data_IF_887316236096
#
_entry.id   IF_887316236096
#
_cell.length_a   1.000
_cell.length_b   1.000
_cell.length_c   1.000
_cell.angle_alpha   90.00
_cell.angle_beta   90.00
_cell.angle_gamma   90.00
#
_symmetry.space_group_name_H-M   'P 1'
#
loop_
_entity.id
_entity.type
_entity.pdbx_description
1 polymer ?
#
# COMPACT_ATOMS: atom_id res chain seq x y z
N UNK A 1 -3.91 -5.99 24.66
CA UNK A 1 -3.65 -6.18 23.13
C UNK A 1 -3.06 -5.26 22.41
N UNK A 2 -2.37 -5.52 21.58
CA UNK A 2 -0.97 -4.33 20.94
C UNK A 2 -1.76 -3.80 19.31
N UNK A 3 -1.81 -2.95 18.87
CA UNK A 3 -2.65 -2.40 17.76
C UNK A 3 -1.51 -2.44 16.91
N UNK A 4 -2.08 -2.42 15.94
CA UNK A 4 -1.39 -1.79 14.50
C UNK A 4 -0.23 -0.58 14.79
N UNK A 5 -1.37 0.43 14.93
CA UNK A 5 -0.81 1.63 14.87
C UNK A 5 -0.49 2.39 16.04
N UNK A 6 -0.59 1.24 17.49
CA UNK A 6 0.26 1.63 18.69
C UNK A 6 1.68 1.35 18.22
N UNK A 7 2.03 0.94 17.50
CA UNK A 7 3.62 0.64 16.65
C UNK A 7 4.10 1.80 16.01
N UNK A 8 4.89 2.65 16.38
CA UNK A 8 5.05 3.63 15.71
C UNK A 8 6.50 3.63 14.62
N UNK A 9 6.30 2.30 14.20
CA UNK A 9 7.29 2.03 13.07
C UNK A 9 6.51 1.45 11.85
N UNK A 10 5.36 1.04 12.16
CA UNK A 10 4.37 0.18 11.54
C UNK A 10 3.63 1.39 11.30
N UNK A 11 3.32 2.56 11.69
CA UNK A 11 2.76 3.86 11.51
C UNK A 11 3.58 5.02 10.81
N UNK A 12 4.87 4.87 11.12
CA UNK A 12 5.64 5.79 10.54
C UNK A 12 5.82 5.18 8.78
N UNK A 13 5.50 3.70 8.85
CA UNK A 13 5.52 3.08 7.18
C UNK A 13 4.39 3.18 6.71
N UNK A 14 2.94 3.23 7.13
CA UNK A 14 2.03 3.61 6.48
C UNK A 14 1.71 4.65 6.10
N UNK A 15 2.22 5.83 6.90
CA UNK A 15 1.99 7.81 6.29
C UNK A 15 3.14 8.02 4.72
N UNK A 16 4.44 7.13 5.47
CA UNK A 16 5.38 7.58 4.52
C UNK A 16 4.89 6.96 2.77
N UNK A 17 5.01 5.34 2.97
CA UNK A 17 4.74 4.76 1.87
C UNK A 17 2.86 5.10 1.83
N UNK A 18 1.68 5.47 1.85
CA UNK A 18 0.66 6.49 1.65
C UNK A 18 1.14 7.11 0.65
N UNK A 19 2.01 8.22 1.41
CA UNK A 19 2.22 9.53 0.68
C UNK A 19 3.08 9.28 -1.02
N UNK A 20 3.93 8.39 -0.18
CA UNK A 20 4.79 7.99 -1.74
C UNK A 20 3.91 7.73 -3.06
N UNK A 21 2.65 6.70 -2.54
CA UNK A 21 2.18 5.49 -3.44
C UNK A 21 1.02 6.99 -3.92
N UNK A 22 0.51 7.33 -3.07
CA UNK A 22 -0.93 8.09 -4.02
C UNK A 22 -0.38 9.18 -4.81
N UNK A 23 0.72 9.24 -5.15
CA UNK A 23 1.40 10.51 -6.12
C UNK A 23 1.71 10.06 -7.55
N UNK A 24 2.24 7.73 -7.78
CA UNK A 24 2.76 7.01 -8.19
C UNK A 24 1.66 7.12 -9.72
N UNK A 25 2.25 6.68 -10.74
CA UNK A 25 1.33 5.73 -11.87
C UNK A 25 0.73 4.25 -10.80
N UNK A 26 -0.19 4.30 -11.32
CA UNK A 26 -1.17 2.97 -11.11
C UNK A 26 -0.09 1.75 -10.98
N UNK A 27 0.91 1.57 -12.08
CA UNK A 27 1.83 0.73 -12.35
C UNK A 27 2.96 0.69 -11.14
N UNK A 28 3.97 1.75 -11.15
CA UNK A 28 4.35 2.53 -9.47
C UNK A 28 4.24 2.21 -8.86
N UNK A 29 2.55 1.84 -8.27
CA UNK A 29 1.93 1.68 -6.98
C UNK A 29 2.39 0.08 -7.41
N UNK A 30 2.14 -0.32 -7.63
CA UNK A 30 2.25 -1.98 -7.90
C UNK A 30 3.89 -2.63 -7.48
N UNK A 31 4.71 -1.71 -8.72
CA UNK A 31 5.90 -2.23 -8.44
C UNK A 31 6.54 -1.73 -6.83
N UNK A 32 7.01 -0.57 -6.57
CA UNK A 32 7.34 0.16 -5.36
C UNK A 32 6.51 -0.30 -4.28
N UNK A 33 5.25 -0.59 -4.11
CA UNK A 33 4.69 -1.48 -3.39
C UNK A 33 4.91 -2.72 -2.93
N UNK A 34 4.93 -4.07 -4.21
CA UNK A 34 5.36 -4.87 -3.57
C UNK A 34 7.29 -4.97 -3.73
N UNK A 35 8.11 -4.24 -3.78
CA UNK A 35 9.20 -4.02 -3.56
C UNK A 35 9.42 -3.34 -2.12
N UNK A 36 8.38 -2.13 -1.19
CA UNK A 36 8.79 -1.90 -0.23
C UNK A 36 8.21 -3.07 0.84
N UNK A 37 7.42 -4.17 0.44
CA UNK A 37 6.59 -5.22 1.38
C UNK A 37 7.92 -6.20 1.15
N UNK A 38 8.97 -6.25 0.28
CA UNK A 38 9.62 -6.91 0.16
C UNK A 38 10.92 -7.04 0.71
N UNK A 39 11.24 -5.96 0.63
CA UNK A 39 12.30 -4.85 2.13
C UNK A 39 12.23 -5.39 3.29
N UNK A 40 10.77 -4.78 3.85
CA UNK A 40 10.70 -5.25 4.89
C UNK A 40 10.64 -6.88 5.54
N UNK A 41 10.20 -7.53 4.70
CA UNK A 41 10.51 -9.27 4.45
C UNK A 41 11.88 -9.80 4.77
N UNK A 42 12.83 -8.89 3.87
CA UNK A 42 14.62 -8.85 3.93
C UNK A 42 14.59 -8.74 5.74
N UNK A 43 14.18 -7.34 5.80
CA UNK A 43 14.57 -6.82 7.06
C UNK A 43 14.21 -7.50 8.15
N UNK A 44 12.76 -7.75 8.51
CA UNK A 44 12.45 -9.36 9.46
C UNK A 44 13.10 -10.57 9.59
N UNK A 45 13.75 -10.71 8.25
CA UNK A 45 14.65 -12.05 8.88
C UNK A 45 15.53 -11.41 9.40
N UNK A 46 16.28 -10.54 8.74
CA UNK A 46 17.70 -10.03 9.16
C UNK A 46 17.34 -9.82 10.85
N UNK A 47 16.96 -9.03 11.13
CA UNK A 47 16.49 -8.81 12.34
C UNK A 47 16.04 -9.90 13.21
N UNK A 48 15.93 -11.04 12.97
CA UNK A 48 15.59 -12.17 13.75
C UNK A 48 17.11 -13.46 13.52
N UNK A 49 17.98 -13.07 12.81
CA UNK A 49 19.28 -13.39 12.55
C UNK A 49 20.66 -13.38 14.12
N UNK A 50 20.82 -14.39 13.91
CA UNK A 50 21.48 -14.55 14.96
C UNK A 50 22.48 -13.27 14.55
N UNK A 51 23.75 -12.61 16.06
CA UNK A 51 24.00 -11.84 15.88
C UNK A 51 25.67 -12.02 15.54
N UNK A 52 25.86 -13.59 15.82
CA UNK A 52 27.10 -14.23 15.74
C UNK A 52 27.48 -15.01 14.93
N UNK A 53 26.00 -14.72 13.43
CA UNK A 53 26.11 -15.27 12.13
C UNK A 53 26.60 -14.45 11.32
N UNK A 54 28.10 -14.77 10.65
CA UNK A 54 29.14 -14.39 9.91
C UNK A 54 28.24 -13.60 8.62
N UNK A 55 28.63 -12.78 7.84
CA UNK A 55 28.62 -11.96 6.86
C UNK A 55 28.57 -12.93 5.73
N UNK A 56 29.08 -14.57 5.62
CA UNK A 56 29.51 -15.25 4.31
C UNK A 56 27.77 -16.22 4.40
N UNK A 57 27.25 -16.17 5.68
CA UNK A 57 26.34 -17.11 5.82
C UNK A 57 25.21 -16.22 5.48
N UNK A 58 24.99 -14.99 5.72
CA UNK A 58 24.06 -13.83 5.51
C UNK A 58 24.08 -13.66 3.90
N UNK A 59 25.28 -13.31 3.14
CA UNK A 59 25.46 -12.82 1.95
C UNK A 59 24.59 -14.57 1.33
N UNK A 60 24.87 -15.82 1.56
CA UNK A 60 24.45 -16.72 1.17
C UNK A 60 22.72 -16.75 1.05
N UNK A 61 22.24 -16.48 2.40
CA UNK A 61 21.08 -16.71 2.44
C UNK A 61 20.31 -15.35 1.80
N UNK A 62 20.72 -14.17 1.80
CA UNK A 62 19.82 -13.01 1.17
C UNK A 62 20.08 -13.12 -0.29
N UNK A 63 21.22 -13.52 -0.90
CA UNK A 63 21.82 -12.96 -2.44
C UNK A 63 20.53 -13.74 -3.26
N UNK A 64 20.18 -13.22 -4.39
CA UNK A 64 19.00 -13.09 -5.38
C UNK A 64 18.98 -14.72 -5.72
N UNK A 65 20.17 -15.54 -5.42
CA UNK A 65 20.14 -17.10 -5.65
C UNK A 65 19.95 -17.99 -4.34
N UNK A 66 20.24 -17.03 -3.16
CA UNK A 66 19.70 -17.43 -2.14
C UNK A 66 18.01 -18.31 -1.76
N UNK A 67 18.18 -18.96 -0.30
CA UNK A 67 16.41 -19.44 0.00
C UNK A 67 16.03 -17.58 0.27
N UNK A 68 16.22 -16.96 0.82
CA UNK A 68 15.65 -15.61 0.93
C UNK A 68 15.78 -14.26 -0.08
N UNK A 69 16.29 -14.87 -1.13
CA UNK A 69 16.48 -14.06 -2.00
C UNK A 69 15.29 -13.11 -2.60
N UNK A 70 14.03 -14.31 -3.03
CA UNK A 70 13.08 -14.15 -3.66
C UNK A 70 12.44 -13.69 -2.50
N UNK A 71 10.88 -12.98 -3.32
CA UNK A 71 9.66 -12.63 -2.70
C UNK A 71 9.12 -13.71 -2.07
N UNK A 72 8.93 -14.87 -3.29
CA UNK A 72 8.05 -15.92 -2.52
C UNK A 72 8.28 -16.67 -1.50
N UNK A 73 10.03 -17.06 -1.68
CA UNK A 73 10.92 -17.91 -0.98
C UNK A 73 10.20 -17.17 1.27
N UNK A 74 10.83 -15.78 0.32
CA UNK A 74 10.09 -15.01 2.01
C UNK A 74 8.91 -15.23 2.71
N UNK A 75 8.10 -15.27 1.53
CA UNK A 75 6.29 -15.14 2.37
C UNK A 75 6.21 -16.57 2.79
N UNK A 76 6.62 -17.85 1.97
CA UNK A 76 6.63 -19.00 2.30
C UNK A 76 7.69 -19.54 3.65
N UNK A 77 8.63 -19.20 4.09
CA UNK A 77 9.34 -19.42 5.25
C UNK A 77 8.81 -18.22 6.29
N UNK A 78 8.59 -16.98 5.47
CA UNK A 78 7.62 -16.30 6.94
C UNK A 78 6.45 -16.66 7.74
N UNK A 79 5.97 -17.36 6.82
CA UNK A 79 4.36 -17.80 7.17
C UNK A 79 4.72 -19.34 7.45
N UNK A 80 5.81 -20.42 7.06
CA UNK A 80 5.66 -21.58 7.62
C UNK A 80 6.38 -21.71 9.08
N UNK A 81 7.42 -20.98 9.33
CA UNK A 81 7.81 -19.97 10.80
C UNK A 81 7.06 -19.41 11.67
N UNK A 82 5.57 -19.50 11.30
CA UNK A 82 4.29 -18.32 12.01
C UNK A 82 5.06 -16.87 12.49
N UNK A 83 5.90 -16.21 11.21
CA UNK A 83 6.08 -15.10 11.58
C UNK A 83 5.32 -13.70 10.99
N UNK A 84 4.65 -14.02 10.00
CA UNK A 84 3.26 -13.73 9.44
C UNK A 84 2.56 -14.73 9.67
N UNK A 85 0.75 -13.57 9.44
CA UNK A 85 -0.43 -14.61 9.28
C UNK A 85 -0.42 -15.08 8.30
N UNK A 86 -1.45 -16.08 7.67
CA UNK A 86 -2.01 -16.95 6.95
C UNK A 86 -2.67 -15.62 5.98
N UNK A 87 -3.29 -14.82 5.98
CA UNK A 87 -3.91 -13.27 5.60
C UNK A 87 -3.16 -13.02 5.24
N UNK A 88 -1.99 -12.46 5.67
CA UNK A 88 -0.98 -11.53 5.16
C UNK A 88 -0.55 -12.19 4.14
N UNK A 89 0.14 -13.50 4.36
CA UNK A 89 0.86 -14.53 3.42
C UNK A 89 -0.10 -14.51 2.13
N UNK A 90 -1.11 -14.63 2.29
CA UNK A 90 -1.67 -14.72 0.55
C UNK A 90 -2.10 -13.48 0.39
N UNK A 91 -2.51 -12.22 0.99
CA UNK A 91 -2.65 -10.94 0.39
C UNK A 91 -1.10 -10.74 -0.18
N UNK A 92 -0.06 -10.78 0.13
CA UNK A 92 1.46 -10.53 -0.36
C UNK A 92 1.53 -11.68 -1.27
N UNK A 93 1.34 -12.68 -1.06
CA UNK A 93 1.27 -13.59 -2.38
C UNK A 93 0.20 -13.08 -4.42
N UNK A 94 -0.58 -12.71 -3.53
CA UNK A 94 -1.42 -12.26 -4.73
C UNK A 94 -1.16 -10.89 -5.55
N UNK A 95 -0.41 -10.04 -4.69
CA UNK A 95 -0.22 -8.96 -4.73
C UNK A 95 1.50 -8.88 -5.75
N UNK A 96 1.95 -10.27 -5.41
CA UNK A 96 3.54 -10.31 -6.40
C UNK A 96 3.00 -11.28 -7.59
N UNK A 97 1.62 -11.92 -7.51
CA UNK A 97 1.34 -11.99 -9.24
C UNK A 97 1.24 -10.87 -9.54
N UNK A 98 0.13 -9.84 -8.76
CA UNK A 98 0.13 -8.66 -9.92
C UNK A 98 1.16 -8.31 -10.30
N UNK A 99 1.98 -7.79 -9.19
CA UNK A 99 3.53 -7.07 -10.16
C UNK A 99 4.16 -8.08 -11.29
N UNK A 100 3.92 -9.18 -10.93
CA UNK A 100 4.49 -10.41 -12.19
C UNK A 100 4.12 -10.27 -13.45
N UNK A 101 2.22 -9.57 -13.56
CA UNK A 101 1.53 -9.86 -14.57
C UNK A 101 2.48 -8.06 -15.25
N UNK A 102 2.58 -7.46 -14.55
CA UNK A 102 3.22 -5.93 -15.27
C UNK A 102 3.99 -6.11 -15.70
N UNK A 103 5.46 -7.32 -15.43
CA UNK A 103 6.38 -7.46 -15.93
C UNK A 103 6.07 -8.04 -17.84
N UNK A 104 4.59 -8.63 -17.66
CA UNK A 104 4.54 -9.38 -19.19
C UNK A 104 4.13 -8.29 -19.99
N UNK A 105 3.47 -7.20 -19.41
CA UNK A 105 2.22 -6.04 -20.19
C UNK A 105 3.13 -5.40 -21.02
N UNK A 106 2.87 -5.32 -21.82
CA UNK A 106 3.79 -4.53 -23.14
C UNK A 106 2.82 -3.14 -23.56
N UNK A 107 1.32 -3.12 -23.15
CA UNK A 107 0.21 -1.83 -22.89
C UNK A 107 1.02 -1.19 -21.03
N UNK A 108 0.11 0.35 -21.43
CA UNK A 108 -0.08 1.12 -19.96
C UNK A 108 -0.73 0.09 -18.81
N UNK A 109 -0.27 -0.17 -17.92
CA UNK A 109 -1.16 -0.97 -16.42
C UNK A 109 -1.96 0.09 -16.34
N UNK A 110 -3.41 0.09 -15.70
CA UNK A 110 -4.71 0.21 -15.39
C UNK A 110 -5.21 -0.21 -14.53
N UNK A 111 -5.19 0.50 -13.44
CA UNK A 111 -6.28 -0.51 -12.32
C UNK A 111 -7.74 -0.93 -12.60
N UNK A 112 -8.14 0.03 -13.79
CA UNK A 112 -9.63 -0.33 -13.89
C UNK A 112 -9.80 -1.76 -14.85
N UNK A 113 -8.51 -2.06 -15.50
CA UNK A 113 -8.59 -3.21 -16.04
C UNK A 113 -8.52 -4.75 -15.09
N UNK A 114 -8.05 -4.07 -13.98
CA UNK A 114 -7.38 -5.69 -12.71
C UNK A 114 -8.40 -5.22 -11.50
N UNK A 115 -9.24 -4.88 -11.49
CA UNK A 115 -10.26 -4.66 -10.23
C UNK A 115 -10.28 -5.74 -9.58
N UNK A 116 -10.70 -7.19 -10.37
CA UNK A 116 -10.84 -8.31 -9.71
C UNK A 116 -9.21 -8.77 -9.03
N UNK A 117 -8.52 -9.18 -9.34
CA UNK A 117 -7.17 -8.89 -8.75
C UNK A 117 -7.04 -8.35 -7.46
N UNK A 118 -6.87 -6.82 -7.73
CA UNK A 118 -6.85 -5.95 -6.62
C UNK A 118 -7.56 -6.22 -5.30
N UNK A 119 -9.11 -6.62 -5.69
CA UNK A 119 -10.02 -7.03 -4.60
C UNK A 119 -9.52 -8.53 -4.64
N UNK A 120 -9.11 -9.55 -5.26
CA UNK A 120 -8.33 -10.81 -4.20
C UNK A 120 -7.66 -10.31 -3.12
N UNK A 121 -6.64 -9.76 -3.73
CA UNK A 121 -5.33 -9.39 -2.59
C UNK A 121 -6.00 -8.66 -1.36
N UNK A 122 -7.05 -7.98 -1.55
CA UNK A 122 -7.13 -7.33 -0.36
C UNK A 122 -8.56 -7.64 0.36
N UNK A 123 -9.42 -9.02 -0.42
CA UNK A 123 -10.25 -9.97 0.37
C UNK A 123 -9.37 -10.68 1.56
N UNK A 124 -8.26 -11.20 1.08
CA UNK A 124 -7.58 -11.87 1.79
C UNK A 124 -7.42 -11.76 3.43
N UNK A 125 -7.27 -9.58 3.78
CA UNK A 125 -7.33 -9.64 4.57
C UNK A 125 -8.17 -10.19 5.69
N UNK A 126 -8.30 -10.39 7.17
CA UNK A 126 -9.24 -9.93 7.86
C UNK A 126 -9.65 -9.16 8.69
N UNK A 127 -11.09 -8.57 9.08
CA UNK A 127 -11.70 -7.43 8.94
C UNK A 127 -11.70 -6.76 7.44
N UNK A 128 -13.08 -6.02 7.29
CA UNK A 128 -13.18 -5.75 5.78
C UNK A 128 -12.21 -4.72 5.20
N UNK A 129 -11.18 -4.92 5.12
CA UNK A 129 -10.22 -3.80 4.49
C UNK A 129 -10.53 -3.49 3.27
N UNK A 130 -11.14 -4.17 2.59
CA UNK A 130 -11.59 -3.75 0.67
C UNK A 130 -12.70 -2.48 1.53
N UNK A 131 -13.80 -2.40 2.85
CA UNK A 131 -14.60 -1.38 2.92
C UNK A 131 -13.68 -0.31 3.37
N UNK A 132 -12.79 -0.71 4.35
CA UNK A 132 -12.13 0.51 4.78
C UNK A 132 -11.20 1.59 3.77
N UNK A 133 -10.42 0.38 2.93
CA UNK A 133 -9.51 1.34 1.63
C UNK A 133 -10.99 2.28 1.02
N UNK A 134 -12.09 1.23 0.05
CA UNK A 134 -13.04 2.02 -0.28
C UNK A 134 -13.63 3.22 0.29
N UNK A 135 -14.16 3.30 1.57
CA UNK A 135 -15.04 4.57 2.28
C UNK A 135 -13.99 5.53 2.28
N UNK A 136 -12.42 4.97 2.73
CA UNK A 136 -11.74 5.94 3.04
C UNK A 136 -11.14 6.63 2.06
N UNK A 137 -10.85 5.85 0.57
CA UNK A 137 -10.50 6.50 -0.06
C UNK A 137 -11.75 7.58 -0.90
N UNK A 138 -12.83 7.41 -0.74
CA UNK A 138 -13.77 8.16 -1.30
C UNK A 138 -14.02 9.70 -0.26
N UNK A 139 -13.77 9.37 1.37
CA UNK A 139 -13.44 10.66 1.62
C UNK A 139 -12.63 11.26 1.12
N UNK A 140 -10.91 10.99 1.73
CA UNK A 140 -9.80 11.37 0.86
C UNK A 140 -9.90 11.91 -0.12
N UNK A 141 -10.66 11.94 -1.42
CA UNK A 141 -10.61 12.15 -2.75
C UNK A 141 -11.88 13.54 -2.81
N UNK A 142 -12.39 13.09 -2.12
CA UNK A 142 -13.81 14.39 -1.91
C UNK A 142 -12.83 15.52 -1.48
N UNK A 143 -12.38 15.25 -0.36
CA UNK A 143 -12.06 16.32 0.61
C UNK A 143 -10.36 16.81 -0.39
N UNK A 144 -9.29 16.31 -1.23
CA UNK A 144 -8.52 16.93 -1.85
C UNK A 144 -8.90 17.39 -2.98
N UNK A 145 -10.29 17.11 -3.55
CA UNK A 145 -10.75 17.69 -4.74
C UNK A 145 -11.68 18.98 -4.47
N UNK A 146 -12.36 18.96 -3.19
CA UNK A 146 -12.67 20.08 -2.72
C UNK A 146 -11.90 21.41 -2.35
N UNK A 147 -10.48 20.88 -1.60
CA UNK A 147 -9.11 21.66 -1.06
C UNK A 147 -9.24 22.43 -2.39
N UNK A 148 -9.00 21.71 -3.92
CA UNK A 148 -8.44 22.37 -4.77
C UNK A 148 -9.29 23.23 -5.51
N UNK A 149 -10.78 22.92 -5.49
CA UNK A 149 -11.35 23.66 -6.09
C UNK A 149 -11.82 25.13 -5.20
N UNK A 150 -11.69 24.70 -3.82
CA UNK A 150 -11.72 26.00 -3.28
C UNK A 150 -10.70 27.29 -3.30
N UNK A 151 -9.30 26.57 -3.78
CA UNK A 151 -7.73 27.05 -3.77
C UNK A 151 -8.39 28.33 -5.38
N UNK A 152 -9.05 27.87 -5.81
CA UNK A 152 -9.42 28.15 -7.54
C UNK A 152 -9.92 29.72 -7.76
N UNK A 153 -9.11 30.68 -7.94
CA UNK A 153 -9.39 32.30 -8.27
C UNK A 153 -10.58 32.08 -9.40
N UNK A 154 -11.47 33.23 -8.96
CA UNK A 154 -12.21 33.44 -9.88
C UNK A 154 -11.86 34.53 -11.46
N UNK A 155 -11.93 33.56 -12.46
CA UNK A 155 -10.87 33.59 -13.96
C UNK A 155 -10.73 35.50 -14.56
N UNK A 156 -11.83 36.21 -14.00
CA UNK A 156 -12.12 37.80 -14.29
C UNK A 156 -11.15 38.45 -13.02
N UNK A 157 -11.55 38.15 -11.65
CA UNK A 157 -11.53 39.22 -10.37
C UNK A 157 -10.54 37.97 -9.71
N UNK A 158 -9.15 37.96 -9.68
CA UNK A 158 -7.86 37.17 -8.88
C UNK A 158 -8.25 37.45 -7.15
N UNK A 159 -9.37 38.15 -7.24
CA UNK A 159 -8.94 38.58 -5.81
C UNK A 159 -10.45 37.68 -5.14
N UNK A 160 -11.39 37.15 -6.20
CA UNK A 160 -12.60 36.26 -5.54
C UNK A 160 -12.29 34.93 -5.79
N UNK A 161 -12.91 34.06 -4.58
CA UNK A 161 -12.70 32.85 -5.11
C UNK A 161 -14.25 32.05 -6.17
N UNK A 162 -13.63 31.42 -7.29
CA UNK A 162 -14.75 30.74 -7.69
C UNK A 162 -15.62 29.93 -6.80
N UNK A 163 -15.11 29.04 -6.05
CA UNK A 163 -16.24 28.65 -5.08
C UNK A 163 -15.90 29.31 -3.44
N UNK A 164 -17.50 29.79 -2.53
CA UNK A 164 -17.24 30.34 -1.67
C UNK A 164 -17.37 29.86 -0.68
N UNK A 165 -17.42 28.38 -0.77
CA UNK A 165 -17.56 27.42 0.68
C UNK A 165 -17.56 25.87 0.53
N UNK A 166 -17.05 24.88 0.75
CA UNK A 166 -17.09 22.99 0.55
C UNK A 166 -18.34 22.93 -0.18
N UNK A 167 -19.70 23.44 0.40
CA UNK A 167 -20.91 22.50 -0.38
C UNK A 167 -21.03 23.09 -1.64
N UNK A 168 -20.73 24.37 -2.00
CA UNK A 168 -20.65 24.80 -3.33
C UNK A 168 -19.80 23.71 -4.03
N UNK A 169 -19.01 23.71 -3.87
CA UNK A 169 -17.69 23.08 -4.49
C UNK A 169 -18.62 21.96 -4.47
N UNK A 170 -18.61 21.00 -3.91
CA UNK A 170 -19.17 19.49 -3.54
C UNK A 170 -20.84 19.46 -4.31
N UNK A 171 -21.42 20.48 -4.52
CA UNK A 171 -22.22 20.46 -5.15
C UNK A 171 -22.03 20.70 -6.67
N UNK A 172 -21.29 21.29 -6.97
CA UNK A 172 -20.31 21.39 -8.36
C UNK A 172 -20.08 20.18 -9.04
N UNK A 173 -19.63 19.37 -7.68
CA UNK A 173 -18.91 17.93 -8.36
C UNK A 173 -20.21 16.74 -8.76
N UNK A 174 -20.87 17.39 -7.86
CA UNK A 174 -22.05 16.28 -7.96
C UNK A 174 -22.94 16.35 -9.52
N UNK A 175 -23.08 17.54 -9.72
CA UNK A 175 -23.85 18.18 -11.27
C UNK A 175 -23.00 17.86 -12.53
N UNK A 176 -21.33 17.49 -12.05
CA UNK A 176 -20.80 17.26 -13.42
C UNK A 176 -20.49 15.49 -13.27
N UNK A 177 -21.10 14.99 -13.68
CA UNK A 177 -20.60 13.23 -14.13
C UNK A 177 -19.61 13.19 -14.63
N UNK A 178 -18.89 13.55 -15.47
CA UNK A 178 -17.74 13.69 -16.17
C UNK A 178 -16.77 14.27 -15.09
N UNK A 179 -16.67 14.77 -14.56
CA UNK A 179 -15.78 15.12 -13.09
C UNK A 179 -15.50 14.23 -12.52
N UNK A 180 -16.94 13.11 -11.89
CA UNK A 180 -16.97 12.09 -11.13
C UNK A 180 -16.32 10.94 -11.70
N UNK A 181 -16.70 10.89 -13.35
CA UNK A 181 -15.97 9.62 -13.88
C UNK A 181 -14.30 9.74 -13.72
N UNK A 182 -13.43 10.95 -13.65
CA UNK A 182 -12.08 11.31 -13.57
C UNK A 182 -11.67 10.96 -12.27
N UNK A 183 -12.51 11.17 -11.41
CA UNK A 183 -11.97 11.19 -9.89
C UNK A 183 -12.11 9.37 -9.28
N UNK A 184 -13.16 8.82 -9.92
CA UNK A 184 -13.07 7.23 -9.65
C UNK A 184 -11.64 6.70 -10.22
N UNK A 185 -11.39 7.12 -11.00
CA UNK A 185 -9.85 6.70 -12.04
C UNK A 185 -8.78 6.83 -10.80
N UNK A 186 -9.04 7.92 -9.89
CA UNK A 186 -7.55 7.93 -8.64
C UNK A 186 -8.44 7.59 -7.67
N UNK A 187 -9.99 7.29 -7.31
CA UNK A 187 -9.94 6.60 -5.78
C UNK A 187 -9.93 5.26 -6.07
N UNK A 188 -9.45 4.30 -7.45
CA UNK A 188 -8.89 3.02 -6.87
C UNK A 188 -7.62 3.00 -6.59
N UNK A 189 -6.58 4.17 -6.82
CA UNK A 189 -5.29 4.16 -6.93
C UNK A 189 -5.23 5.03 -5.40
N UNK A 190 -5.78 5.62 -4.77
CA UNK A 190 -5.74 6.08 -3.16
C UNK A 190 -6.38 4.88 -2.61
N UNK A 191 -7.05 3.94 -3.03
CA UNK A 191 -7.61 2.73 -2.21
C UNK A 191 -6.55 2.02 -2.25
N UNK A 192 -6.02 1.66 -3.24
CA UNK A 192 -4.85 0.78 -3.49
C UNK A 192 -3.60 1.21 -2.39
N UNK A 193 -3.29 2.52 -2.70
CA UNK A 193 -2.16 2.65 -1.81
C UNK A 193 -2.20 3.07 -0.19
N UNK A 194 -3.71 2.83 0.23
CA UNK A 194 -4.40 2.64 1.38
C UNK A 194 -3.82 1.26 1.54
N UNK A 195 -4.34 0.39 0.98
CA UNK A 195 -4.03 -0.93 1.40
C UNK A 195 -2.69 -1.36 1.46
N UNK A 196 -1.90 -1.16 -0.09
CA UNK A 196 -0.56 -1.58 0.12
C UNK A 196 0.14 -1.22 1.59
N UNK A 197 -0.13 -0.09 1.75
CA UNK A 197 0.88 0.79 3.27
C UNK A 197 0.04 -0.08 4.42
N UNK A 198 -1.40 -0.45 4.12
CA UNK A 198 -1.75 -1.27 5.64
C UNK A 198 -0.86 -2.57 5.45
N UNK A 199 -0.83 -3.66 4.72
CA UNK A 199 0.22 -5.09 4.43
C UNK A 199 1.66 -4.62 4.95
N UNK A 200 2.23 -3.18 4.34
CA UNK A 200 3.47 -3.51 4.68
C UNK A 200 3.32 -2.75 6.35
N UNK A 201 2.64 -1.79 6.52
CA UNK A 201 3.03 -1.62 8.21
C UNK A 201 2.86 -3.05 8.97
N UNK A 202 1.84 -3.90 8.24
CA UNK A 202 1.36 -5.09 8.71
C UNK A 202 2.75 -5.79 9.22
N UNK A 203 3.51 -6.22 7.81
CA UNK A 203 5.02 -6.55 8.07
C UNK A 203 5.91 -5.91 8.79
N UNK A 204 5.58 -4.93 9.07
CA UNK A 204 6.76 -3.94 10.50
C UNK A 204 6.52 -4.47 11.46
N UNK A 205 4.78 -4.20 11.41
CA UNK A 205 4.66 -4.65 13.20
C UNK A 205 5.01 -6.39 13.20
N UNK A 206 4.62 -7.12 12.49
CA UNK A 206 5.34 -8.39 12.45
C UNK A 206 6.77 -8.70 12.99
N UNK A 207 7.53 -7.78 12.29
CA UNK A 207 8.75 -7.70 12.43
C UNK A 207 9.64 -7.29 13.74
N UNK A 208 8.48 -6.32 14.27
CA UNK A 208 8.95 -5.45 15.61
C UNK A 208 7.89 -6.48 16.85
N UNK A 209 7.25 -7.83 16.60
CA UNK A 209 6.73 -8.73 17.52
C UNK A 209 8.40 -9.57 17.44
N UNK A 210 8.62 -10.10 16.45
CA UNK A 210 9.71 -10.85 16.22
C UNK A 210 11.22 -11.08 16.68
N UNK A 211 11.41 -9.46 16.73
CA UNK A 211 12.59 -8.82 17.54
C UNK A 211 12.41 -9.29 18.74
N UNK A 212 11.49 -9.03 19.87
CA UNK A 212 10.82 -9.24 20.81
C UNK A 212 10.92 -11.02 21.64
N UNK A 213 10.73 -11.53 20.39
CA UNK A 213 10.43 -13.03 20.99
C UNK A 213 11.95 -13.76 20.31
N UNK A 214 12.96 -12.89 19.52
CA UNK A 214 13.94 -13.40 19.31
C UNK A 214 15.33 -12.97 20.16
N UNK A 215 15.04 -11.95 20.83
CA UNK A 215 15.76 -11.08 21.59
C UNK A 215 16.10 -11.96 22.89
N UNK A 216 15.94 -13.04 23.44
CA UNK A 216 16.45 -13.66 24.17
C UNK A 216 17.55 -14.96 23.70
#
# INVERSE_FOLDING_TARGET
MAYLFDDKKADAFFHRHYSLLVNESDMGCVLIGASAIDQELTSLFDTITPNDANTKIKKRIFDGRGVLGELSSKLDIAYLCHLIPKDLYLAVHELRKLRNLIAHEVMAFKFENHVDEIYTIFSQMNGNLIRVMMNTSETVLIEQAVSKMLDLNHPIDMTEKIFPNSNEAINYLLENPDLIKKLNSHKLRIAFAIGISLLGASVVFRKNLASKKFSQ
#
